data_IF_870424758119
#
_entry.id   IF_870424758119
#
_cell.length_a   1.000
_cell.length_b   1.000
_cell.length_c   1.000
_cell.angle_alpha   90.00
_cell.angle_beta   90.00
_cell.angle_gamma   90.00
#
_symmetry.space_group_name_H-M   'P 1'
#
loop_
_entity.id
_entity.type
_entity.pdbx_description
1 polymer ?
#
# COMPACT_ATOMS: atom_id res chain seq x y z
N UNK A 1 31.23 -20.21 -1.94
CA UNK A 1 30.90 -19.02 -1.36
C UNK A 1 31.62 -17.76 -2.46
N UNK A 2 32.51 -18.20 -3.08
CA UNK A 2 32.83 -17.16 -4.75
C UNK A 2 31.78 -16.15 -5.51
N UNK A 3 30.71 -17.21 -5.82
CA UNK A 3 29.59 -16.95 -6.78
C UNK A 3 28.98 -15.82 -5.94
N UNK A 4 28.64 -16.08 -4.70
CA UNK A 4 28.01 -15.00 -4.04
C UNK A 4 28.81 -13.82 -3.40
N UNK A 5 29.84 -13.73 -3.84
CA UNK A 5 30.72 -12.75 -3.72
C UNK A 5 30.29 -11.97 -4.64
N UNK A 6 31.16 -12.13 -6.12
CA UNK A 6 30.79 -12.11 -6.92
C UNK A 6 29.55 -11.50 -7.63
N UNK A 7 28.48 -12.22 -6.65
CA UNK A 7 26.71 -11.40 -7.39
C UNK A 7 26.97 -9.68 -6.27
N UNK A 8 27.66 -9.72 -5.09
CA UNK A 8 27.41 -9.00 -4.28
C UNK A 8 28.44 -7.99 -4.81
N UNK A 9 29.48 -8.37 -5.05
CA UNK A 9 30.22 -7.17 -5.61
C UNK A 9 29.75 -6.83 -7.31
N UNK A 10 28.74 -6.51 -7.86
CA UNK A 10 27.74 -6.18 -9.34
C UNK A 10 27.82 -4.82 -8.59
N UNK A 11 27.97 -3.85 -9.31
CA UNK A 11 27.63 -1.70 -8.78
C UNK A 11 26.30 -2.16 -8.60
N UNK A 12 25.49 -2.79 -9.34
CA UNK A 12 24.12 -2.66 -9.18
C UNK A 12 23.43 -3.40 -7.78
N UNK A 13 23.84 -4.21 -7.31
CA UNK A 13 23.27 -4.59 -5.67
C UNK A 13 23.87 -3.56 -4.69
N UNK A 14 25.29 -2.77 -5.18
CA UNK A 14 25.56 -2.16 -4.33
C UNK A 14 24.49 -1.21 -4.12
N UNK A 15 24.34 -0.67 -5.45
CA UNK A 15 23.04 0.72 -5.74
C UNK A 15 21.91 0.15 -4.69
N UNK A 16 21.56 -0.89 -5.33
CA UNK A 16 19.80 -1.44 -5.10
C UNK A 16 19.87 -1.69 -3.68
N UNK A 17 21.09 -1.98 -2.85
CA UNK A 17 21.25 -1.86 -1.06
C UNK A 17 21.25 -0.74 -0.36
N UNK A 18 22.00 0.09 -1.18
CA UNK A 18 22.02 1.35 -0.85
C UNK A 18 20.81 2.17 -0.93
N UNK A 19 20.04 2.13 -2.01
CA UNK A 19 18.56 2.41 -2.58
C UNK A 19 17.62 1.82 -1.43
N UNK A 20 17.56 0.43 -1.04
CA UNK A 20 16.58 -0.13 0.29
C UNK A 20 17.39 0.56 1.73
N UNK A 21 18.45 0.49 1.88
CA UNK A 21 19.02 1.34 3.13
C UNK A 21 18.44 2.64 3.11
N UNK A 22 18.46 3.76 1.87
CA UNK A 22 17.78 4.88 2.04
C UNK A 22 16.61 5.07 2.00
N UNK A 23 15.63 4.11 1.56
CA UNK A 23 14.57 3.93 1.76
C UNK A 23 13.98 3.95 2.95
N UNK A 24 14.64 3.05 3.77
CA UNK A 24 14.16 2.36 5.33
C UNK A 24 15.30 3.64 5.84
N UNK A 25 15.74 4.29 5.96
CA UNK A 25 16.12 5.10 6.96
C UNK A 25 16.04 6.46 6.73
N UNK A 26 15.16 7.22 5.96
CA UNK A 26 14.51 8.41 5.73
C UNK A 26 13.75 8.61 6.48
N UNK A 27 13.22 7.93 7.30
CA UNK A 27 12.43 7.99 8.54
C UNK A 27 12.40 8.67 9.67
N UNK A 28 14.13 8.81 9.81
CA UNK A 28 14.52 9.76 11.03
C UNK A 28 15.00 11.09 11.32
N UNK A 29 14.55 12.10 10.78
CA UNK A 29 14.89 13.31 10.22
C UNK A 29 13.25 14.50 10.34
N UNK A 30 12.34 14.30 11.01
CA UNK A 30 11.77 15.21 12.14
C UNK A 30 11.97 15.58 13.68
N UNK A 31 13.02 15.99 14.08
CA UNK A 31 13.23 15.99 15.37
C UNK A 31 12.29 17.80 14.75
N UNK A 32 11.00 18.01 15.11
CA UNK A 32 10.09 19.38 15.55
C UNK A 32 10.79 19.57 16.60
N UNK A 33 11.80 20.86 16.47
CA UNK A 33 12.32 21.17 17.24
C UNK A 33 11.27 21.96 18.71
N UNK A 34 10.45 20.84 19.59
CA UNK A 34 9.30 20.63 20.50
C UNK A 34 9.28 22.38 21.03
N UNK A 35 10.72 22.81 21.38
CA UNK A 35 10.54 24.18 22.17
C UNK A 35 10.09 25.47 21.22
N UNK A 36 10.57 25.46 19.74
CA UNK A 36 10.12 26.51 18.62
C UNK A 36 8.88 26.03 18.42
N UNK A 37 7.98 25.21 18.33
CA UNK A 37 6.93 25.10 18.08
C UNK A 37 6.08 25.44 19.03
N UNK A 38 6.33 24.96 20.70
CA UNK A 38 5.98 25.56 21.73
C UNK A 38 5.90 27.16 22.27
N UNK A 39 7.03 27.73 21.66
CA UNK A 39 7.12 29.34 21.34
C UNK A 39 5.93 29.99 20.47
N UNK A 40 5.91 29.19 19.33
CA UNK A 40 4.84 30.01 18.55
C UNK A 40 3.33 29.24 19.21
N UNK A 41 3.02 28.27 19.37
CA UNK A 41 1.77 28.13 19.90
C UNK A 41 1.89 29.09 21.00
N UNK A 42 2.56 29.73 21.97
CA UNK A 42 2.20 30.42 23.36
C UNK A 42 2.12 31.77 22.88
N UNK A 43 2.49 31.83 21.65
CA UNK A 43 2.65 33.86 21.38
C UNK A 43 1.78 33.70 20.13
N UNK A 44 1.48 33.10 19.71
CA UNK A 44 0.24 32.97 18.58
C UNK A 44 -0.91 33.54 18.89
N UNK A 45 -1.82 34.36 18.83
CA UNK A 45 -3.25 34.82 18.35
C UNK A 45 -4.34 33.86 18.34
N UNK A 46 -5.18 33.80 18.90
CA UNK A 46 -6.41 32.78 18.82
C UNK A 46 -6.97 32.44 17.67
N UNK A 47 -6.84 33.39 16.66
CA UNK A 47 -7.47 33.10 15.29
C UNK A 47 -6.33 32.40 14.32
N UNK A 48 -4.97 32.63 14.63
CA UNK A 48 -3.63 31.95 13.95
C UNK A 48 -4.20 30.42 14.44
N UNK A 49 -3.78 30.23 15.88
CA UNK A 49 -3.98 28.48 16.06
C UNK A 49 -5.54 27.88 15.68
N UNK A 50 -6.67 28.42 15.51
CA UNK A 50 -7.62 27.86 15.18
C UNK A 50 -7.55 27.54 13.47
N UNK A 51 -7.17 28.77 12.95
CA UNK A 51 -7.48 28.87 11.71
C UNK A 51 -5.77 27.82 10.38
N UNK A 52 -4.75 28.04 11.61
CA UNK A 52 -3.18 26.93 10.91
C UNK A 52 -2.67 25.92 12.26
N UNK A 53 -2.66 25.96 13.09
CA UNK A 53 -2.28 25.43 13.67
C UNK A 53 -2.81 24.25 14.03
N UNK A 54 -3.77 24.16 14.70
CA UNK A 54 -4.81 23.31 14.87
C UNK A 54 -5.24 22.37 13.82
N UNK A 55 -5.72 22.90 12.02
CA UNK A 55 -5.96 21.84 10.93
C UNK A 55 -4.65 21.32 10.78
N UNK A 56 -3.40 21.83 10.84
CA UNK A 56 -2.44 21.26 10.49
C UNK A 56 -1.77 20.35 11.44
N UNK A 57 -2.18 20.32 12.55
CA UNK A 57 -1.73 19.53 13.67
C UNK A 57 -2.54 17.89 13.40
N UNK A 58 -3.75 18.43 12.84
CA UNK A 58 -4.45 17.30 12.94
C UNK A 58 -4.56 16.59 11.61
N UNK A 59 -4.10 17.20 10.45
CA UNK A 59 -3.59 16.37 9.26
C UNK A 59 -1.84 15.44 9.79
N UNK A 60 -1.33 16.14 10.38
CA UNK A 60 -0.14 15.61 10.53
C UNK A 60 -0.92 14.41 11.43
N UNK A 61 -1.23 14.45 12.69
CA UNK A 61 -1.58 13.45 12.93
C UNK A 61 -2.42 11.83 12.62
N UNK A 62 -3.14 12.25 11.87
CA UNK A 62 -3.82 11.35 10.99
C UNK A 62 -3.16 10.98 9.93
N UNK A 63 -2.02 11.64 9.64
CA UNK A 63 -1.14 10.85 8.58
C UNK A 63 -0.64 9.95 9.64
N UNK A 64 0.01 10.39 10.42
CA UNK A 64 1.18 9.50 11.52
C UNK A 64 0.33 8.47 11.78
N UNK A 65 -0.87 8.49 11.79
CA UNK A 65 -1.83 7.15 12.46
C UNK A 65 -2.19 6.37 10.93
N UNK A 66 -2.64 6.70 9.92
CA UNK A 66 -3.19 6.22 8.93
C UNK A 66 -2.42 6.32 7.63
N UNK A 67 -1.16 6.60 7.64
CA UNK A 67 -0.49 7.34 6.03
C UNK A 67 -1.05 7.75 5.24
N UNK A 68 -2.56 8.30 5.43
CA UNK A 68 -2.71 9.29 4.55
C UNK A 68 -2.88 10.46 4.52
N UNK A 69 -1.91 10.64 3.72
CA UNK A 69 -1.52 12.38 3.34
C UNK A 69 -3.19 13.23 2.68
N UNK A 70 -3.63 14.21 3.66
CA UNK A 70 -4.80 14.51 3.47
C UNK A 70 -5.14 16.08 3.83
N UNK A 71 -6.07 16.75 3.47
CA UNK A 71 -6.18 17.95 4.31
C UNK A 71 -7.66 17.96 5.25
N UNK A 72 -7.28 18.84 6.55
CA UNK A 72 -8.42 18.73 7.68
C UNK A 72 -9.70 18.57 7.48
N UNK A 73 -10.45 19.25 5.94
CA UNK A 73 -12.20 19.20 5.61
C UNK A 73 -12.02 17.70 4.68
N UNK A 74 -11.05 16.74 4.41
CA UNK A 74 -11.26 15.72 3.74
C UNK A 74 -11.18 15.08 5.07
N UNK A 75 -10.36 14.78 6.35
CA UNK A 75 -9.98 13.42 7.36
C UNK A 75 -11.50 13.20 7.81
N UNK A 76 -13.04 13.54 7.91
CA UNK A 76 -14.07 13.33 8.79
C UNK A 76 -14.58 12.44 7.69
N UNK A 77 -14.44 12.32 6.15
CA UNK A 77 -15.12 11.73 4.79
C UNK A 77 -14.44 10.09 5.02
N UNK A 78 -12.87 10.56 5.20
CA UNK A 78 -11.83 8.90 5.81
C UNK A 78 -12.74 8.09 6.61
N UNK A 79 -12.53 9.11 8.35
CA UNK A 79 -13.53 8.59 8.85
C UNK A 79 -14.94 7.53 8.94
N UNK A 80 -15.28 8.59 8.43
CA UNK A 80 -17.06 7.88 7.61
C UNK A 80 -16.94 6.86 6.31
N UNK A 81 -15.56 7.24 5.38
CA UNK A 81 -15.95 5.90 4.77
C UNK A 81 -15.32 4.68 6.17
N UNK A 82 -13.89 4.67 6.68
CA UNK A 82 -13.78 3.14 7.29
C UNK A 82 -14.88 3.12 8.05
N UNK A 83 -15.82 4.17 8.67
CA UNK A 83 -16.86 2.99 9.23
C UNK A 83 -17.97 2.59 8.99
N UNK A 84 -18.11 3.14 7.19
CA UNK A 84 -19.18 2.00 6.58
C UNK A 84 -18.13 1.03 5.92
N UNK A 85 -17.11 1.16 5.67
CA UNK A 85 -16.12 0.01 5.16
C UNK A 85 -16.50 -1.07 5.70
N UNK A 86 -16.35 -1.19 7.29
CA UNK A 86 -17.02 -2.14 8.18
C UNK A 86 -15.45 -2.74 9.06
N UNK A 87 -15.06 -3.61 10.31
CA UNK A 87 -14.51 -3.99 10.56
C UNK A 87 -13.08 -4.54 10.16
N UNK A 88 -13.29 -5.05 9.03
CA UNK A 88 -12.53 -5.82 8.74
C UNK A 88 -11.09 -4.78 7.58
N UNK A 89 -11.52 -3.75 7.43
CA UNK A 89 -11.05 -2.71 6.46
C UNK A 89 -10.19 -1.83 7.48
N UNK A 90 -8.58 -2.26 7.22
CA UNK A 90 -7.79 -1.08 7.87
C UNK A 90 -7.29 0.04 7.40
N UNK A 91 -6.98 0.74 8.07
CA UNK A 91 -6.87 2.46 7.51
C UNK A 91 -4.99 2.20 6.30
N UNK A 92 -4.70 0.85 6.33
CA UNK A 92 -3.58 0.65 5.34
C UNK A 92 -4.13 -0.14 4.44
N UNK A 93 -5.06 -0.34 4.26
CA UNK A 93 -5.66 -1.56 2.70
C UNK A 93 -7.03 -0.01 2.18
N UNK A 94 -7.07 1.01 3.29
CA UNK A 94 -7.86 2.29 2.57
C UNK A 94 -6.83 3.15 2.04
N UNK A 95 -5.92 3.29 3.26
CA UNK A 95 -4.54 4.06 2.26
C UNK A 95 -4.23 3.28 0.49
N UNK A 96 -4.19 1.91 0.43
CA UNK A 96 -3.47 1.17 -0.54
C UNK A 96 -4.87 1.25 -1.49
N UNK A 97 -6.07 1.44 -1.20
CA UNK A 97 -7.55 1.17 -2.36
C UNK A 97 -7.45 2.97 -2.56
N UNK A 98 -6.87 3.98 -1.81
CA UNK A 98 -6.37 5.20 -2.26
C UNK A 98 -6.61 6.00 -3.35
N UNK A 99 -6.20 5.29 -4.82
CA UNK A 99 -5.54 5.74 -5.83
C UNK A 99 -7.26 5.60 -7.20
N UNK A 100 -8.38 5.01 -6.04
CA UNK A 100 -9.94 4.65 -6.67
C UNK A 100 -10.58 5.52 -5.81
N UNK A 101 -10.23 6.93 -5.24
CA UNK A 101 -10.93 7.09 -4.58
C UNK A 101 -11.84 8.86 -5.06
N UNK A 102 -12.46 8.73 -4.94
CA UNK A 102 -13.26 10.50 -5.70
C UNK A 102 -13.66 11.20 -4.59
N UNK A 103 -13.78 11.89 -4.77
CA UNK A 103 -14.31 13.04 -3.51
C UNK A 103 -15.47 13.70 -3.44
N UNK A 104 -16.44 13.52 -3.40
CA UNK A 104 -18.34 14.38 -4.13
C UNK A 104 -17.78 14.73 -2.74
N UNK A 105 -18.73 16.09 -2.87
CA UNK A 105 -18.61 17.02 -1.99
C UNK A 105 -19.13 16.84 -0.78
N UNK A 106 -19.59 15.84 -0.35
CA UNK A 106 -19.75 15.24 1.33
C UNK A 106 -19.43 13.77 0.98
N UNK A 107 -18.74 13.34 0.72
CA UNK A 107 -18.49 11.60 0.49
C UNK A 107 -17.48 11.23 -0.28
N UNK A 108 -16.52 10.19 0.16
CA UNK A 108 -15.81 9.50 -0.48
C UNK A 108 -16.62 8.52 -1.55
N UNK A 109 -16.52 8.52 -2.31
CA UNK A 109 -16.64 7.37 -3.59
C UNK A 109 -15.80 6.62 -4.38
N UNK A 110 -15.73 5.25 -4.02
CA UNK A 110 -15.13 3.95 -4.41
C UNK A 110 -15.13 3.76 -6.04
N UNK A 111 -14.67 4.24 -6.80
CA UNK A 111 -14.73 3.98 -8.01
C UNK A 111 -13.73 3.31 -8.91
N UNK A 112 -14.16 1.93 -9.27
CA UNK A 112 -13.04 1.15 -9.96
C UNK A 112 -13.59 1.08 -10.89
N UNK A 113 -12.40 1.38 -12.54
CA UNK A 113 -13.35 0.90 -13.85
C UNK A 113 -12.92 -0.13 -14.45
N UNK A 114 -14.07 -0.47 -15.08
CA UNK A 114 -14.21 -2.16 -15.75
C UNK A 114 -13.09 -2.38 -16.25
N UNK A 115 -12.60 -1.34 -16.85
CA UNK A 115 -10.96 -1.84 -17.49
C UNK A 115 -9.93 -2.31 -16.76
N UNK A 116 -10.09 -1.62 -14.91
CA UNK A 116 -9.02 -1.76 -13.95
C UNK A 116 -9.41 -3.49 -13.25
N UNK A 117 -10.65 -3.45 -13.41
CA UNK A 117 -11.26 -4.68 -12.66
C UNK A 117 -10.70 -5.90 -13.48
N UNK A 118 -10.97 -5.78 -15.06
CA UNK A 118 -10.79 -6.61 -15.60
C UNK A 118 -9.23 -6.83 -15.98
N UNK A 119 -8.50 -6.04 -15.76
CA UNK A 119 -6.31 -6.08 -15.28
C UNK A 119 -6.48 -7.03 -14.14
N UNK A 120 -7.26 -6.62 -13.48
CA UNK A 120 -6.72 -7.17 -11.58
C UNK A 120 -7.27 -8.40 -11.66
N UNK A 121 -8.64 -9.08 -12.62
CA UNK A 121 -8.70 -10.23 -12.93
C UNK A 121 -8.06 -11.70 -13.51
N UNK A 122 -7.46 -10.39 -14.73
CA UNK A 122 -6.33 -10.89 -15.29
C UNK A 122 -5.06 -11.75 -15.15
N UNK A 123 -4.55 -10.41 -14.41
CA UNK A 123 -3.39 -10.48 -13.71
C UNK A 123 -3.44 -11.89 -12.24
N UNK A 124 -5.04 -12.07 -11.82
CA UNK A 124 -4.78 -12.65 -10.65
C UNK A 124 -4.89 -14.02 -11.05
N UNK A 125 -5.54 -14.63 -12.56
CA UNK A 125 -5.06 -15.80 -13.34
C UNK A 125 -4.12 -15.87 -13.53
N UNK A 126 -2.92 -14.84 -14.24
CA UNK A 126 -1.16 -15.01 -14.46
C UNK A 126 -0.64 -15.22 -13.31
N UNK A 127 -0.92 -14.87 -12.28
CA UNK A 127 -0.26 -15.09 -10.63
C UNK A 127 -0.30 -16.34 -10.64
N UNK A 128 -1.48 -16.82 -10.60
CA UNK A 128 -2.41 -18.04 -10.57
C UNK A 128 -1.03 -19.09 -11.32
N UNK A 129 -1.04 -19.40 -12.90
CA UNK A 129 -1.03 -19.82 -13.38
C UNK A 129 0.79 -19.98 -13.06
N UNK A 130 1.25 -18.89 -13.29
CA UNK A 130 2.76 -18.57 -13.16
C UNK A 130 3.37 -19.34 -11.77
N UNK A 131 2.09 -19.23 -10.76
CA UNK A 131 2.14 -19.63 -8.97
C UNK A 131 2.95 -21.52 -9.11
N UNK A 132 1.90 -22.15 -10.19
CA UNK A 132 1.73 -23.52 -10.48
C UNK A 132 3.04 -24.13 -11.20
N UNK A 133 3.17 -23.13 -12.42
CA UNK A 133 4.63 -23.51 -12.97
C UNK A 133 5.88 -23.26 -11.89
N UNK A 134 5.93 -22.36 -11.19
CA UNK A 134 6.75 -22.09 -10.09
C UNK A 134 6.89 -23.65 -8.97
N UNK A 135 5.64 -23.72 -8.96
CA UNK A 135 5.44 -24.98 -8.06
C UNK A 135 6.20 -26.46 -8.58
N UNK A 136 5.81 -26.40 -9.66
CA UNK A 136 6.40 -27.65 -10.85
C UNK A 136 7.47 -27.55 -11.25
N UNK A 137 8.17 -26.46 -11.17
CA UNK A 137 9.83 -26.21 -11.31
C UNK A 137 10.10 -26.66 -10.12
N UNK A 138 9.64 -26.40 -8.82
CA UNK A 138 10.40 -26.70 -7.48
C UNK A 138 10.47 -28.60 -7.31
N UNK A 139 9.66 -28.93 -7.87
CA UNK A 139 9.36 -30.47 -7.50
C UNK A 139 10.56 -31.31 -8.51
N UNK A 140 10.84 -30.15 -9.54
CA UNK A 140 11.79 -30.72 -10.75
C UNK A 140 13.47 -30.68 -10.29
N UNK A 141 13.52 -29.39 -9.82
CA UNK A 141 14.56 -29.31 -8.95
C UNK A 141 15.03 -30.11 -7.93
N UNK A 142 14.13 -31.23 -6.86
CA UNK A 142 14.27 -31.98 -6.05
C UNK A 142 15.04 -33.54 -6.63
N UNK A 143 14.50 -33.59 -8.11
CA UNK A 143 15.04 -34.87 -8.78
C UNK A 143 16.37 -34.12 -9.34
N UNK A 144 17.26 -33.20 -9.68
CA UNK A 144 18.76 -32.64 -10.22
C UNK A 144 19.76 -32.51 -9.56
N UNK A 145 20.48 -33.24 -9.65
CA UNK A 145 22.08 -33.57 -9.40
C UNK A 145 22.55 -31.72 -9.41
N UNK A 146 23.23 -31.42 -7.78
CA UNK A 146 24.04 -29.90 -7.52
C UNK A 146 24.93 -29.78 -8.74
N UNK A 147 24.73 -29.09 -9.86
CA UNK A 147 25.26 -28.74 -11.02
C UNK A 147 24.78 -27.50 -11.54
N UNK A 148 25.43 -26.96 -12.57
CA UNK A 148 25.20 -25.60 -13.72
C UNK A 148 23.37 -25.52 -13.65
N UNK A 149 22.78 -26.77 -13.99
CA UNK A 149 21.08 -26.86 -13.88
C UNK A 149 20.48 -26.37 -13.05
N UNK A 150 21.37 -26.88 -11.58
CA UNK A 150 20.79 -26.52 -10.63
C UNK A 150 20.60 -25.02 -10.16
N UNK A 151 21.54 -24.37 -10.94
CA UNK A 151 22.01 -23.00 -10.40
C UNK A 151 20.80 -22.33 -11.34
N UNK A 152 21.06 -22.56 -12.51
CA UNK A 152 20.03 -22.15 -13.71
C UNK A 152 18.19 -22.03 -12.99
N UNK A 153 17.99 -23.20 -12.42
CA UNK A 153 16.75 -23.70 -12.30
C UNK A 153 16.17 -22.52 -10.47
N UNK A 154 17.44 -22.23 -9.88
CA UNK A 154 16.90 -21.27 -8.98
C UNK A 154 16.69 -20.23 -9.24
N UNK A 155 17.68 -19.86 -10.18
CA UNK A 155 17.78 -18.17 -10.83
C UNK A 155 16.43 -18.07 -11.48
N UNK A 156 15.84 -19.02 -12.42
CA UNK A 156 14.21 -19.17 -12.54
C UNK A 156 13.28 -18.70 -11.76
N UNK A 157 13.66 -19.73 -10.80
CA UNK A 157 12.44 -19.67 -9.84
C UNK A 157 12.35 -18.40 -9.33
N UNK A 158 13.46 -17.72 -8.22
CA UNK A 158 13.26 -16.48 -8.17
C UNK A 158 12.83 -15.25 -9.14
N UNK A 159 13.22 -15.80 -9.91
CA UNK A 159 13.06 -14.46 -11.19
C UNK A 159 11.43 -14.40 -11.26
N UNK A 160 10.60 -15.88 -11.14
CA UNK A 160 9.40 -15.99 -11.32
C UNK A 160 8.61 -15.15 -10.40
N UNK A 161 9.00 -16.07 -8.81
CA UNK A 161 8.04 -15.10 -7.83
C UNK A 161 8.97 -13.98 -7.74
N UNK A 162 10.04 -12.78 -8.26
CA UNK A 162 10.11 -11.60 -8.80
C UNK A 162 8.84 -10.86 -9.69
N UNK A 163 8.27 -11.76 -10.67
CA UNK A 163 7.67 -11.42 -11.53
C UNK A 163 6.29 -11.15 -11.16
N UNK A 164 5.81 -12.36 -9.98
CA UNK A 164 4.17 -12.69 -9.33
C UNK A 164 4.21 -11.80 -8.39
N UNK A 165 5.17 -11.11 -7.43
CA UNK A 165 5.78 -10.00 -6.45
C UNK A 165 5.23 -8.50 -7.12
N UNK A 166 5.75 -8.42 -8.31
CA UNK A 166 5.66 -7.28 -8.85
C UNK A 166 4.13 -7.30 -9.73
N UNK A 167 3.22 -7.74 -9.98
CA UNK A 167 2.00 -8.08 -10.69
C UNK A 167 1.12 -7.86 -9.38
N UNK A 168 1.68 -8.73 -8.35
CA UNK A 168 0.68 -8.55 -7.20
C UNK A 168 0.58 -7.44 -6.66
N UNK A 169 1.67 -6.63 -6.13
CA UNK A 169 2.03 -5.38 -6.26
C UNK A 169 1.25 -4.32 -6.56
N UNK A 170 1.28 -4.56 -7.87
CA UNK A 170 0.46 -3.77 -9.54
C UNK A 170 -0.98 -3.69 -8.77
N UNK A 171 -1.39 -4.96 -8.85
CA UNK A 171 -3.17 -4.93 -8.89
C UNK A 171 -3.51 -4.98 -7.17
N UNK A 172 -2.92 -4.98 -6.28
CA UNK A 172 -2.85 -4.85 -4.89
C UNK A 172 -3.69 -3.28 -4.50
N UNK A 173 -3.97 -2.27 -5.19
CA UNK A 173 -4.95 -0.86 -4.95
C UNK A 173 -6.37 -1.21 -5.29
N UNK A 174 -6.14 -1.99 -6.79
CA UNK A 174 -7.60 -2.23 -7.13
C UNK A 174 -8.53 -3.27 -6.36
N UNK A 175 -7.33 -4.52 -5.80
CA UNK A 175 -8.28 -5.30 -5.15
C UNK A 175 -9.02 -4.69 -4.08
N UNK A 176 -8.19 -3.94 -3.50
CA UNK A 176 -8.50 -3.43 -1.89
C UNK A 176 -9.77 -2.07 -2.19
N UNK A 177 -9.53 -1.33 -3.95
CA UNK A 177 -10.77 -0.92 -4.15
C UNK A 177 -12.04 -1.52 -4.09
N UNK A 178 -11.83 -2.79 -4.86
CA UNK A 178 -12.89 -3.45 -5.08
C UNK A 178 -13.41 -4.02 -3.98
N UNK A 179 -13.12 -4.45 -3.24
CA UNK A 179 -13.15 -5.18 -1.38
C UNK A 179 -14.30 -3.89 -0.98
N UNK A 180 -13.55 -2.83 -0.52
CA UNK A 180 -14.18 -1.71 -0.06
C UNK A 180 -15.47 -0.93 -0.38
N UNK A 181 -15.59 -0.94 -2.19
CA UNK A 181 -17.02 -0.70 -2.81
C UNK A 181 -17.81 -1.87 -2.44
N UNK A 182 -17.85 -3.55 -2.89
CA UNK A 182 -18.08 -4.44 -2.50
C UNK A 182 -18.99 -4.31 -0.96
N UNK A 183 -18.03 -4.10 0.23
CA UNK A 183 -18.85 -3.73 1.50
C UNK A 183 -20.16 -2.70 1.70
N UNK A 184 -19.21 -1.59 1.03
CA UNK A 184 -19.96 -0.29 1.17
C UNK A 184 -21.53 -0.52 0.23
N UNK A 185 -21.28 -1.36 -0.94
CA UNK A 185 -22.63 -1.83 -1.50
C UNK A 185 -23.84 -2.44 -0.51
N UNK A 186 -23.10 -3.18 -0.03
CA UNK A 186 -23.93 -4.54 0.54
C UNK A 186 -24.38 -3.61 1.76
N UNK A 187 -23.53 -2.66 2.88
CA UNK A 187 -23.92 -2.22 3.88
C UNK A 187 -25.23 -1.30 3.63
N UNK A 188 -25.48 -0.50 2.22
CA UNK A 188 -26.42 0.45 2.01
C UNK A 188 -27.45 0.03 1.40
N UNK A 189 -27.57 -1.69 0.83
CA UNK A 189 -28.31 -2.79 0.51
C UNK A 189 -28.94 -2.83 2.01
N UNK A 190 -28.28 -3.14 3.17
CA UNK A 190 -29.02 -3.28 4.41
C UNK A 190 -29.92 -2.41 5.42
N UNK A 191 -29.03 -1.35 5.42
CA UNK A 191 -30.05 -0.08 5.69
C UNK A 191 -31.53 -0.45 5.20
N UNK A 192 -31.32 -0.16 3.41
CA UNK A 192 -32.36 0.21 2.92
C UNK A 192 -33.80 -1.33 3.24
N UNK A 193 -33.42 -2.38 4.26
CA UNK A 193 -34.17 -3.35 4.35
C UNK A 193 -34.35 -3.39 5.79
N UNK A 194 -33.79 -2.15 6.50
CA UNK A 194 -34.21 -2.01 8.02
C UNK A 194 -34.92 -0.70 7.97
N UNK A 195 -35.27 -0.05 7.02
CA UNK A 195 -36.09 0.83 7.10
C UNK A 195 -37.17 0.90 6.41
N UNK A 196 -37.85 -0.64 6.27
CA UNK A 196 -39.13 -1.26 6.03
C UNK A 196 -39.52 -2.17 6.75
#
# INVERSE_FOLDING_TARGET
MELFIKILSIPVVGTFLKFLYQFFTKEKAKELNIEKAKFILDNCGKDFKKSFVIPNLEESYFYERTGIATNYKSIPLYEELKNKSGKNYTWASIRKAKSHFLFEENKIVVKVSTFDKSIAEISLLLILYLSVISFGTTILLSQISWGKDFIQMIIMILFLMFVVGIVAYAINPTIMAMGIKKELEKNNKKSLLEDI
#
